data_IF_972319599282
#
_entry.id   IF_972319599282
#
_cell.length_a   1.000
_cell.length_b   1.000
_cell.length_c   1.000
_cell.angle_alpha   90.00
_cell.angle_beta   90.00
_cell.angle_gamma   90.00
#
_symmetry.space_group_name_H-M   'P 1'
#
loop_
_entity.id
_entity.type
_entity.pdbx_description
1 polymer ?
#
# COMPACT_ATOMS: atom_id res chain seq x y z
N UNK A 1 7.19 -2.43 -13.91
CA UNK A 1 6.39 -2.69 -15.51
C UNK A 1 7.99 -2.87 -16.20
N UNK A 2 7.52 -4.13 -17.18
CA UNK A 2 8.79 -4.51 -17.72
C UNK A 2 7.73 -4.50 -19.34
N UNK A 3 8.03 -3.76 -19.93
CA UNK A 3 7.98 -3.90 -21.55
C UNK A 3 8.30 -4.78 -22.20
N UNK A 4 7.76 -6.05 -23.36
CA UNK A 4 8.28 -7.35 -23.92
C UNK A 4 9.00 -7.05 -24.79
N UNK A 5 10.40 -7.32 -25.19
CA UNK A 5 11.29 -7.17 -26.45
C UNK A 5 10.19 -7.33 -27.66
N UNK A 6 9.16 -8.02 -27.64
CA UNK A 6 8.64 -8.36 -28.80
C UNK A 6 8.01 -6.68 -29.27
N UNK A 7 7.37 -5.85 -28.25
CA UNK A 7 6.83 -4.32 -28.30
C UNK A 7 7.91 -3.74 -29.03
N UNK A 8 8.90 -3.38 -28.46
CA UNK A 8 10.43 -2.60 -29.16
C UNK A 8 11.02 -3.18 -30.33
N UNK A 9 10.76 -4.57 -30.51
CA UNK A 9 10.96 -5.06 -32.20
C UNK A 9 10.20 -4.44 -33.17
N UNK A 10 9.27 -4.72 -32.64
CA UNK A 10 7.63 -4.36 -33.70
C UNK A 10 7.58 -2.47 -33.82
N UNK A 11 7.87 -1.83 -32.61
CA UNK A 11 7.88 -0.55 -33.05
C UNK A 11 8.97 0.12 -33.90
N UNK A 12 9.97 -0.68 -33.17
CA UNK A 12 11.55 -0.41 -34.10
C UNK A 12 11.38 -0.55 -35.59
N UNK A 13 11.25 -1.78 -36.12
CA UNK A 13 10.15 -2.36 -37.56
C UNK A 13 9.29 -0.86 -38.10
N UNK A 14 8.60 -0.84 -37.15
CA UNK A 14 7.77 0.06 -37.74
C UNK A 14 8.11 1.70 -38.58
N UNK A 15 8.90 2.22 -37.13
CA UNK A 15 9.51 3.11 -37.25
C UNK A 15 10.40 2.95 -38.59
N UNK A 16 11.12 2.35 -39.20
CA UNK A 16 12.38 1.89 -39.97
C UNK A 16 11.32 1.77 -41.31
N UNK A 17 10.53 1.16 -41.44
CA UNK A 17 9.52 0.32 -42.25
C UNK A 17 8.53 1.28 -43.30
N UNK A 18 8.19 2.12 -42.47
CA UNK A 18 6.77 2.35 -42.62
C UNK A 18 6.80 3.95 -42.33
N UNK A 19 7.42 4.54 -40.77
CA UNK A 19 7.21 5.80 -40.35
C UNK A 19 7.93 6.58 -41.08
N UNK A 20 9.38 6.43 -40.97
CA UNK A 20 10.74 6.78 -41.56
C UNK A 20 11.26 6.34 -42.57
N UNK A 21 10.59 5.01 -43.42
CA UNK A 21 11.25 4.98 -44.66
C UNK A 21 11.83 5.79 -45.77
N UNK A 22 13.31 6.15 -45.97
CA UNK A 22 13.21 7.10 -47.47
C UNK A 22 12.61 6.60 -48.80
N UNK A 23 11.96 7.65 -49.08
CA UNK A 23 11.24 7.33 -50.49
C UNK A 23 12.28 7.19 -51.68
N UNK A 24 13.32 7.50 -52.23
CA UNK A 24 14.20 7.50 -52.95
C UNK A 24 15.10 6.35 -52.55
N UNK A 25 15.87 5.97 -53.27
CA UNK A 25 17.08 4.59 -53.40
C UNK A 25 17.33 4.77 -51.74
N UNK A 26 17.43 3.67 -51.06
CA UNK A 26 18.36 3.97 -49.52
C UNK A 26 19.54 3.49 -49.33
N UNK A 27 20.35 4.87 -49.08
CA UNK A 27 21.95 4.59 -48.54
C UNK A 27 22.05 3.94 -47.62
N UNK A 28 23.15 2.98 -47.86
CA UNK A 28 23.50 1.95 -46.49
C UNK A 28 23.28 2.73 -45.34
N UNK A 29 24.32 3.84 -45.16
CA UNK A 29 24.89 4.80 -44.15
C UNK A 29 23.70 5.52 -43.54
N UNK A 30 22.67 6.01 -44.58
CA UNK A 30 21.12 6.45 -44.20
C UNK A 30 20.59 5.84 -43.46
N UNK A 31 20.46 4.37 -43.43
CA UNK A 31 20.02 2.93 -42.87
C UNK A 31 20.28 2.80 -41.55
N UNK A 32 21.52 2.74 -41.29
CA UNK A 32 22.34 2.23 -40.45
C UNK A 32 21.99 3.73 -39.24
N UNK A 33 22.07 4.61 -39.66
CA UNK A 33 22.07 5.93 -38.65
C UNK A 33 20.71 6.04 -38.29
N UNK A 34 19.54 6.04 -39.25
CA UNK A 34 18.21 5.58 -38.99
C UNK A 34 17.49 4.56 -37.60
N UNK A 35 18.68 3.29 -38.04
CA UNK A 35 18.02 2.13 -37.07
C UNK A 35 19.07 2.64 -35.71
N UNK A 36 20.07 3.41 -35.53
CA UNK A 36 20.53 3.72 -34.75
C UNK A 36 19.84 4.50 -33.78
N UNK A 37 19.29 5.58 -34.47
CA UNK A 37 18.41 6.98 -33.73
C UNK A 37 17.00 6.13 -33.07
N UNK A 38 16.37 4.98 -33.92
CA UNK A 38 15.53 4.85 -33.48
C UNK A 38 15.79 3.88 -32.20
N UNK A 39 16.32 2.78 -32.17
CA UNK A 39 17.10 2.32 -31.06
C UNK A 39 17.71 3.19 -29.90
N UNK A 40 18.52 4.34 -29.97
CA UNK A 40 18.60 4.83 -29.11
C UNK A 40 17.66 5.71 -28.15
N UNK A 41 16.29 6.32 -29.01
CA UNK A 41 15.41 6.87 -28.79
C UNK A 41 14.17 5.92 -28.08
N UNK A 42 14.19 4.96 -28.38
CA UNK A 42 13.27 4.23 -27.67
C UNK A 42 13.95 3.55 -26.44
N UNK A 43 14.88 3.45 -26.21
CA UNK A 43 15.85 2.83 -25.09
C UNK A 43 15.92 3.87 -23.87
N UNK A 44 16.46 5.20 -24.72
CA UNK A 44 16.48 6.07 -23.11
C UNK A 44 14.56 6.76 -23.23
N UNK A 45 14.24 7.01 -24.16
CA UNK A 45 12.98 7.93 -24.02
C UNK A 45 11.94 7.84 -23.87
N UNK A 46 11.35 6.71 -25.13
CA UNK A 46 10.43 5.68 -25.15
C UNK A 46 10.18 5.10 -24.03
N UNK A 47 11.18 3.93 -23.65
CA UNK A 47 10.94 2.79 -22.87
C UNK A 47 10.56 3.38 -21.00
N UNK A 48 11.29 4.51 -20.86
CA UNK A 48 11.04 5.24 -19.30
C UNK A 48 9.84 5.58 -19.24
N UNK A 49 9.68 6.82 -20.57
CA UNK A 49 8.02 7.16 -20.42
C UNK A 49 6.84 6.00 -20.24
N UNK A 50 7.19 4.93 -21.13
CA UNK A 50 5.91 4.34 -20.88
C UNK A 50 6.02 3.75 -19.46
N UNK A 51 7.25 2.97 -18.88
CA UNK A 51 7.29 2.49 -17.78
C UNK A 51 6.88 3.43 -16.68
N UNK A 52 7.02 4.39 -16.68
CA UNK A 52 6.56 5.84 -15.74
C UNK A 52 4.75 5.87 -15.92
N UNK A 53 4.46 5.90 -17.00
CA UNK A 53 2.78 6.29 -17.09
C UNK A 53 2.50 5.04 -16.48
N UNK A 54 2.83 3.52 -16.88
CA UNK A 54 2.03 2.95 -16.47
C UNK A 54 2.01 2.78 -15.06
N UNK A 55 2.96 2.71 -14.28
CA UNK A 55 3.13 2.94 -13.33
C UNK A 55 2.28 3.64 -12.25
N UNK A 56 2.42 5.00 -12.48
CA UNK A 56 1.70 5.84 -12.02
C UNK A 56 -0.44 5.46 -12.11
N UNK A 57 -0.47 4.92 -13.18
CA UNK A 57 -1.70 4.67 -13.63
C UNK A 57 -1.93 3.63 -12.41
N UNK A 58 -0.61 2.26 -12.48
CA UNK A 58 -0.92 1.04 -11.58
C UNK A 58 -1.28 1.84 -9.89
N UNK A 59 -0.14 2.31 -9.75
CA UNK A 59 -0.19 3.48 -8.53
C UNK A 59 -1.50 3.88 -8.56
N UNK A 60 -2.20 4.89 -9.22
CA UNK A 60 -3.47 5.53 -8.76
C UNK A 60 -4.79 4.80 -8.62
N UNK A 61 -4.50 3.66 -9.23
CA UNK A 61 -5.94 2.44 -9.61
C UNK A 61 -5.69 1.89 -8.13
N UNK A 62 -4.67 1.06 -7.33
CA UNK A 62 -4.06 0.41 -6.61
C UNK A 62 -4.82 1.63 -5.24
N UNK A 63 -4.55 3.06 -5.14
CA UNK A 63 -4.85 3.66 -4.04
C UNK A 63 -5.87 3.78 -4.24
N UNK A 64 -6.87 3.98 -5.15
CA UNK A 64 -8.58 3.96 -5.32
C UNK A 64 -8.93 2.89 -4.45
N UNK A 65 -8.64 1.59 -5.07
CA UNK A 65 -9.21 0.79 -4.38
C UNK A 65 -8.70 0.76 -3.11
N UNK A 66 -7.33 1.05 -2.17
CA UNK A 66 -6.98 0.99 -1.33
C UNK A 66 -7.97 1.49 0.25
N UNK A 67 -8.17 2.93 -0.81
CA UNK A 67 -9.53 4.00 0.05
C UNK A 67 -10.93 3.38 -0.15
N UNK A 68 -11.34 2.38 -1.24
CA UNK A 68 -12.60 2.14 -0.67
C UNK A 68 -12.59 1.09 0.31
N UNK A 69 -11.92 0.25 0.23
CA UNK A 69 -11.69 -0.81 0.82
C UNK A 69 -11.47 -0.38 2.81
N UNK A 70 -10.30 1.00 2.65
CA UNK A 70 -10.31 1.51 4.40
C UNK A 70 -12.17 2.20 4.95
N UNK A 71 -12.66 2.90 3.54
CA UNK A 71 -13.53 3.45 3.87
C UNK A 71 -15.16 2.16 4.29
N UNK A 72 -14.75 0.92 3.27
CA UNK A 72 -15.44 -0.17 4.00
C UNK A 72 -15.34 -0.49 5.28
N UNK A 73 -14.04 -0.87 5.40
CA UNK A 73 -13.78 -1.52 6.87
C UNK A 73 -14.40 -0.13 7.98
N UNK A 74 -14.21 1.07 7.88
CA UNK A 74 -14.61 1.93 8.69
C UNK A 74 -15.97 1.85 8.95
N UNK A 75 -17.18 1.96 8.00
CA UNK A 75 -18.19 1.75 8.10
C UNK A 75 -18.68 0.63 8.75
N UNK A 76 -18.16 -0.18 8.47
CA UNK A 76 -18.49 -1.41 9.31
C UNK A 76 -18.10 -1.07 11.00
N UNK A 77 -17.07 -1.07 11.06
CA UNK A 77 -16.95 -1.00 12.78
C UNK A 77 -17.63 0.79 13.32
N UNK A 78 -18.60 1.01 12.80
CA UNK A 78 -18.96 2.46 12.70
C UNK A 78 -20.40 1.82 13.45
N UNK A 79 -21.00 1.10 12.39
CA UNK A 79 -22.22 0.24 12.69
C UNK A 79 -22.16 -1.01 13.56
N UNK A 80 -21.16 -0.69 13.99
CA UNK A 80 -21.14 -2.20 15.40
C UNK A 80 -21.98 -1.98 16.35
N UNK A 81 -23.12 -2.87 16.92
CA UNK A 81 -24.10 -2.67 17.54
C UNK A 81 -23.18 -2.17 19.42
N UNK A 82 -23.54 -1.06 19.86
CA UNK A 82 -22.68 -1.22 21.22
C UNK A 82 -23.74 -1.75 22.16
N UNK A 83 -22.05 -2.22 23.21
CA UNK A 83 -22.53 -2.89 24.36
C UNK A 83 -23.17 -1.87 25.13
N UNK A 84 -24.59 -2.11 25.82
CA UNK A 84 -25.15 -1.22 26.62
C UNK A 84 -25.13 -2.06 28.28
N UNK A 85 -25.42 -0.31 29.07
CA UNK A 85 -25.10 -0.83 30.71
C UNK A 85 -24.41 -2.25 30.85
N UNK A 86 -23.28 -2.38 30.43
CA UNK A 86 -22.38 -3.18 31.54
C UNK A 86 -21.08 -2.34 31.99
N UNK A 87 -20.43 -2.27 32.78
CA UNK A 87 -19.10 -2.53 33.08
C UNK A 87 -18.02 -3.20 31.89
N UNK A 88 -17.37 -2.30 31.24
CA UNK A 88 -16.33 -2.70 30.22
C UNK A 88 -15.23 -2.33 31.02
N UNK A 89 -14.29 -3.14 30.59
CA UNK A 89 -12.80 -2.77 30.67
C UNK A 89 -12.15 -3.03 29.29
N UNK A 90 -11.72 -1.38 29.08
CA UNK A 90 -10.87 -1.33 27.92
C UNK A 90 -9.50 -2.05 27.54
N UNK A 91 -9.11 -2.14 27.06
CA UNK A 91 -7.66 -2.88 27.27
C UNK A 91 -7.20 -2.43 26.21
N UNK A 92 -6.12 -1.97 26.11
CA UNK A 92 -4.71 -1.58 25.04
C UNK A 92 -3.38 -2.12 25.09
N UNK A 93 -2.86 -3.60 24.67
CA UNK A 93 -2.20 -3.89 24.61
C UNK A 93 -0.58 -3.28 24.28
N UNK A 94 0.31 -3.70 25.19
CA UNK A 94 1.53 -3.28 25.20
C UNK A 94 2.62 -3.93 25.80
N UNK A 95 3.67 -4.19 25.27
CA UNK A 95 5.07 -5.16 25.64
C UNK A 95 5.37 -4.09 26.41
N UNK A 96 6.89 -3.81 25.31
CA UNK A 96 7.62 -2.56 26.33
C UNK A 96 6.93 -1.39 27.43
N UNK A 97 6.16 -0.98 26.99
CA UNK A 97 5.17 0.09 28.04
C UNK A 97 4.45 -1.05 28.57
N UNK A 98 3.95 -2.13 28.96
CA UNK A 98 2.31 -2.32 29.41
C UNK A 98 1.56 -2.35 28.88
N UNK A 99 0.77 -3.45 29.14
CA UNK A 99 -0.99 -3.11 28.66
C UNK A 99 -1.37 -1.79 29.28
N UNK A 100 -2.38 -1.33 29.30
CA UNK A 100 -2.94 -0.05 29.58
C UNK A 100 -4.65 -0.73 30.12
N UNK A 101 -4.89 -0.33 30.93
CA UNK A 101 -5.96 -0.88 31.57
C UNK A 101 -7.22 -0.07 31.57
N UNK A 102 -8.56 0.26 31.31
CA UNK A 102 -9.50 1.48 31.94
C UNK A 102 -10.77 0.43 32.03
N UNK A 103 -11.38 1.10 33.37
CA UNK A 103 -12.30 0.42 33.52
C UNK A 103 -13.54 1.52 33.54
N UNK A 104 -14.43 0.88 32.59
CA UNK A 104 -15.62 2.17 32.25
C UNK A 104 -16.63 1.76 32.71
N UNK A 105 -17.72 2.56 33.19
CA UNK A 105 -19.27 2.24 34.64
C UNK A 105 -20.35 2.00 32.70
N UNK A 106 -21.21 1.91 33.69
CA UNK A 106 -22.07 1.51 32.02
C UNK A 106 -22.77 2.62 31.70
N UNK A 107 -22.73 4.32 32.62
CA UNK A 107 -22.82 5.50 32.35
C UNK A 107 -21.75 6.07 31.53
N UNK A 108 -20.86 5.15 30.75
CA UNK A 108 -19.14 5.61 29.89
C UNK A 108 -18.35 6.60 30.99
N UNK A 109 -18.74 6.26 32.39
CA UNK A 109 -17.39 7.42 33.63
C UNK A 109 -16.44 6.45 33.35
N UNK A 110 -15.17 7.12 33.79
CA UNK A 110 -13.81 6.12 33.79
C UNK A 110 -13.87 5.95 35.56
N UNK A 111 -13.66 5.10 35.67
CA UNK A 111 -14.04 4.31 37.09
C UNK A 111 -12.86 3.80 37.44
N UNK A 112 -11.59 3.38 36.83
CA UNK A 112 -9.69 2.82 37.23
C UNK A 112 -9.60 3.28 35.75
N UNK A 113 -7.70 3.64 35.75
CA UNK A 113 -6.87 3.15 34.68
C UNK A 113 -6.01 3.05 35.40
N UNK A 114 -5.39 1.76 34.81
CA UNK A 114 -4.08 0.95 35.02
C UNK A 114 -3.26 0.62 34.10
N UNK A 115 -1.72 0.20 34.38
CA UNK A 115 -0.94 -0.01 33.46
C UNK A 115 -0.24 -1.38 34.16
N UNK A 116 -0.45 -2.35 33.22
CA UNK A 116 0.03 -3.71 33.70
C UNK A 116 1.20 -4.45 33.01
N UNK A 117 2.23 -4.83 33.48
CA UNK A 117 3.25 -6.03 32.42
C UNK A 117 3.28 -7.35 33.04
N UNK A 118 2.31 -8.07 32.23
CA UNK A 118 1.46 -9.59 32.08
C UNK A 118 2.69 -10.06 30.99
N UNK A 119 3.88 -9.42 30.56
CA UNK A 119 4.76 -10.68 29.94
C UNK A 119 6.28 -10.31 30.79
N UNK A 120 6.51 -9.81 31.96
CA UNK A 120 7.54 -9.28 32.96
C UNK A 120 7.10 -10.43 33.78
N UNK A 121 8.69 -10.70 34.33
CA UNK A 121 8.82 -11.69 35.50
C UNK A 121 7.79 -11.85 36.97
N UNK A 122 7.17 -10.46 36.73
CA UNK A 122 5.42 -10.41 37.89
C UNK A 122 4.38 -10.93 37.17
N UNK A 123 4.12 -11.29 36.30
CA UNK A 123 2.86 -11.60 35.57
C UNK A 123 1.85 -12.21 36.27
N UNK A 124 2.29 -12.94 37.39
CA UNK A 124 1.19 -13.38 38.28
C UNK A 124 0.41 -12.36 39.28
N UNK A 125 1.45 -11.47 39.77
CA UNK A 125 0.97 -10.35 40.74
C UNK A 125 -0.24 -10.18 39.89
N UNK A 126 0.64 -9.28 38.43
CA UNK A 126 0.22 -8.33 37.26
C UNK A 126 -1.36 -8.94 37.48
N UNK A 127 -1.95 -9.93 37.25
CA UNK A 127 -2.95 -10.99 36.88
C UNK A 127 -3.81 -11.00 38.08
N UNK A 128 -3.40 -11.01 39.38
CA UNK A 128 -3.80 -10.77 40.78
C UNK A 128 -4.69 -9.26 40.65
N UNK A 129 -3.86 -8.39 39.92
CA UNK A 129 -4.02 -6.76 40.04
C UNK A 129 -5.44 -6.69 39.11
N UNK A 130 -5.13 -7.43 37.86
CA UNK A 130 -6.62 -7.24 36.84
C UNK A 130 -7.62 -8.01 37.91
N UNK A 131 -7.80 -8.91 38.61
CA UNK A 131 -8.64 -9.50 39.29
C UNK A 131 -9.36 -8.91 40.14
N UNK A 132 -8.67 -7.90 40.88
CA UNK A 132 -8.87 -6.99 42.15
C UNK A 132 -9.87 -6.18 41.21
N UNK A 133 -9.79 -5.92 39.81
CA UNK A 133 -10.40 -4.51 39.27
C UNK A 133 -11.94 -5.28 38.90
N UNK A 134 -11.64 -6.55 38.45
CA UNK A 134 -12.93 -6.97 38.08
C UNK A 134 -13.92 -7.66 39.07
N UNK A 135 -13.83 -7.95 40.46
CA UNK A 135 -14.56 -7.96 41.58
C UNK A 135 -14.75 -7.00 42.37
#
# INVERSE_FOLDING_TARGET
VNVPDGVKNEFSRWCVNKRWRPKAFANPELMELLRYSVEDSYKRLIYPLLCREFRSKLTSDAEKESVMMFGRNLRQLLLTSPVRGRTLMGVDPGYKHGCKLAIISPTSQVLHTDVVYLHSGKGIYEAQKIRKLLL
#
